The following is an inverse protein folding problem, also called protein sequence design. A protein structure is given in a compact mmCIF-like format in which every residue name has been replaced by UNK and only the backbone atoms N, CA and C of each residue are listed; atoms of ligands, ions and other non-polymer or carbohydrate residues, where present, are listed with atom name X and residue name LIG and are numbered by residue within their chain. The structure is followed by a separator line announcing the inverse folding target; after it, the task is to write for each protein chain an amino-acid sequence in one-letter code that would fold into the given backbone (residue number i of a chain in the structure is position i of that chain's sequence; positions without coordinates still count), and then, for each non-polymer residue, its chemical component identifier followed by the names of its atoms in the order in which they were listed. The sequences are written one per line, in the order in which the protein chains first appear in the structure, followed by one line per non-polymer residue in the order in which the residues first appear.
data_IF_356690377163
#
_entry.id   IF_356690377163
#
_cell.length_a   1.000
_cell.length_b   1.000
_cell.length_c   1.000
_cell.angle_alpha   90.00
_cell.angle_beta   90.00
_cell.angle_gamma   90.00
#
_symmetry.space_group_name_H-M   'P 1'
#
loop_
_entity.id
_entity.type
_entity.pdbx_description
1 polymer ?
#
# COMPACT_ATOMS: atom_id res chain seq x y z
N UNK A 1 -42.27 10.33 4.35
CA UNK A 1 -40.76 9.35 4.72
C UNK A 1 -40.25 9.32 4.07
N UNK A 2 -39.07 10.33 4.51
CA UNK A 2 -37.52 10.28 3.34
C UNK A 2 -36.71 9.40 3.94
N UNK A 3 -36.49 8.16 4.30
CA UNK A 3 -35.27 7.58 5.30
C UNK A 3 -34.02 8.13 4.79
N UNK A 4 -33.28 9.09 5.39
CA UNK A 4 -32.32 9.45 4.75
C UNK A 4 -31.65 8.03 5.29
N UNK A 5 -31.47 7.13 3.90
CA UNK A 5 -29.90 6.38 3.44
C UNK A 5 -28.70 7.44 3.79
N UNK A 6 -28.59 6.69 5.18
CA UNK A 6 -26.84 7.18 5.70
C UNK A 6 -26.01 7.47 4.90
N UNK A 7 -25.43 8.22 4.72
CA UNK A 7 -23.92 8.31 3.30
C UNK A 7 -23.36 7.17 3.43
N UNK A 8 -23.02 6.15 2.84
CA UNK A 8 -22.31 5.23 3.01
C UNK A 8 -20.77 5.50 3.53
N UNK A 9 -20.18 5.12 4.58
CA UNK A 9 -19.07 5.51 5.89
C UNK A 9 -18.09 6.03 4.01
N UNK A 10 -17.83 7.00 4.40
CA UNK A 10 -16.82 7.82 2.99
C UNK A 10 -15.50 6.85 3.72
N UNK A 11 -15.15 6.02 2.83
CA UNK A 11 -13.53 5.31 3.11
C UNK A 11 -12.41 6.34 2.61
N UNK A 12 -11.61 6.65 3.81
CA UNK A 12 -10.51 7.94 3.46
C UNK A 12 -9.44 6.90 3.03
N UNK A 13 -9.05 5.65 3.45
CA UNK A 13 -7.82 5.21 2.82
C UNK A 13 -7.99 5.15 1.29
N UNK A 14 -9.29 4.61 0.68
CA UNK A 14 -9.12 5.19 -0.92
C UNK A 14 -9.27 6.71 -1.61
N UNK A 15 -10.21 7.10 -0.59
CA UNK A 15 -9.57 8.64 -1.15
C UNK A 15 -8.37 9.68 -0.99
N UNK A 16 -7.88 9.00 0.12
CA UNK A 16 -6.48 10.14 0.07
C UNK A 16 -5.70 9.12 -1.06
N UNK A 17 -5.79 8.15 -1.17
CA UNK A 17 -4.50 7.28 -2.46
C UNK A 17 -5.44 8.06 -3.77
N UNK A 18 -6.70 8.37 -4.17
CA UNK A 18 -6.94 9.12 -5.16
C UNK A 18 -6.58 10.73 -5.34
N UNK A 19 -6.51 11.15 -3.85
CA UNK A 19 -6.11 13.01 -3.62
C UNK A 19 -4.72 12.57 -4.17
N UNK A 20 -4.02 11.68 -3.92
CA UNK A 20 -2.09 11.24 -4.25
C UNK A 20 -2.29 11.04 -5.48
N UNK A 21 -3.14 10.11 -6.53
CA UNK A 21 -3.20 10.05 -7.73
C UNK A 21 -3.42 11.26 -8.45
N UNK A 22 -4.56 12.34 -8.50
CA UNK A 22 -4.87 13.49 -8.72
C UNK A 22 -3.54 14.50 -8.55
N UNK A 23 -2.83 14.04 -7.07
CA UNK A 23 -1.70 14.83 -7.44
C UNK A 23 -0.33 14.61 -8.19
N UNK A 24 -0.29 13.15 -8.88
CA UNK A 24 0.63 12.60 -9.09
C UNK A 24 0.14 13.04 -11.08
N UNK A 25 -0.55 13.10 -11.64
CA UNK A 25 -1.44 13.94 -12.58
C UNK A 25 -1.66 14.97 -12.89
N UNK A 26 -0.94 15.97 -11.86
CA UNK A 26 -0.68 17.40 -11.86
C UNK A 26 -2.42 17.94 -11.69
N UNK A 27 -3.21 17.39 -11.05
CA UNK A 27 -4.42 17.82 -10.83
C UNK A 27 -5.10 18.54 -9.34
N UNK A 28 -5.13 19.11 -9.49
CA UNK A 28 -5.92 20.21 -8.18
C UNK A 28 -6.95 19.50 -7.43
N UNK A 29 -7.00 18.38 -6.75
CA UNK A 29 -8.20 17.76 -6.04
C UNK A 29 -8.54 18.37 -5.00
N UNK A 30 -8.59 19.87 -4.97
CA UNK A 30 -9.26 20.86 -4.58
C UNK A 30 -10.53 21.25 -4.96
N UNK A 31 -10.49 21.10 -6.36
CA UNK A 31 -11.42 21.30 -7.26
C UNK A 31 -11.61 20.38 -8.19
N UNK A 32 -12.21 19.33 -7.55
CA UNK A 32 -12.69 18.20 -8.45
C UNK A 32 -13.89 18.07 -8.67
N UNK A 33 -14.50 18.60 -9.62
CA UNK A 33 -15.82 18.50 -10.05
C UNK A 33 -16.61 19.40 -9.34
N UNK A 34 -16.23 20.63 -8.73
CA UNK A 34 -16.88 21.42 -7.91
C UNK A 34 -16.73 21.18 -5.78
N UNK A 35 -15.97 19.47 -5.99
CA UNK A 35 -15.68 18.99 -4.66
C UNK A 35 -14.05 18.92 -4.37
N UNK A 36 -14.03 19.79 -3.05
CA UNK A 36 -13.13 19.41 -2.29
C UNK A 36 -13.09 18.95 -1.14
N UNK A 37 -11.88 17.53 -2.10
CA UNK A 37 -11.43 16.19 -1.50
C UNK A 37 -10.67 15.87 -0.42
N UNK A 38 -10.06 17.27 -0.30
CA UNK A 38 -8.79 17.32 0.52
C UNK A 38 -10.03 18.12 1.75
N UNK A 39 -10.13 19.38 2.05
CA UNK A 39 -11.10 19.28 2.57
C UNK A 39 -12.00 18.39 3.13
N UNK A 40 -12.79 17.37 2.33
CA UNK A 40 -13.35 16.23 2.85
C UNK A 40 -12.52 15.07 3.55
N UNK A 41 -11.31 14.86 3.12
CA UNK A 41 -10.83 14.06 3.99
C UNK A 41 -10.29 14.79 5.56
N UNK A 42 -9.85 15.96 5.48
CA UNK A 42 -9.42 16.26 6.75
C UNK A 42 -10.56 16.37 7.62
N UNK A 43 -12.14 16.82 7.20
CA UNK A 43 -13.05 16.68 8.14
C UNK A 43 -12.85 15.82 8.73
N UNK A 44 -12.70 14.48 7.81
CA UNK A 44 -13.04 12.81 9.01
C UNK A 44 -11.77 12.71 9.35
N UNK A 45 -11.77 12.30 10.82
CA UNK A 45 -10.39 12.19 11.42
C UNK A 45 -10.51 10.25 11.38
N UNK A 46 -9.52 9.52 10.59
CA UNK A 46 -9.74 7.90 10.55
C UNK A 46 -9.25 7.64 12.03
N UNK A 47 -9.53 6.18 12.29
CA UNK A 47 -9.66 5.41 13.52
C UNK A 47 -8.20 4.95 13.59
N UNK A 48 -7.80 4.47 12.74
CA UNK A 48 -6.73 3.81 12.33
C UNK A 48 -5.28 4.59 12.07
N UNK A 49 -4.38 3.95 12.93
CA UNK A 49 -2.75 5.06 12.47
C UNK A 49 -2.37 5.11 11.60
N UNK A 50 -2.35 4.00 10.93
CA UNK A 50 -1.81 4.26 8.98
C UNK A 50 -2.77 5.08 7.81
N UNK A 51 -3.96 4.59 8.24
CA UNK A 51 -5.51 5.55 7.28
C UNK A 51 -5.02 6.79 7.72
N UNK A 52 -4.80 7.38 9.38
CA UNK A 52 -4.91 8.78 9.34
C UNK A 52 -3.43 9.11 9.31
N UNK A 53 -2.36 8.44 9.04
CA UNK A 53 -0.54 9.13 8.22
C UNK A 53 -0.94 9.41 6.75
N UNK A 54 -1.85 8.25 6.14
CA UNK A 54 -1.97 8.21 4.86
C UNK A 54 -2.93 9.28 4.20
N UNK A 55 -3.92 9.38 5.16
CA UNK A 55 -5.20 11.02 5.13
C UNK A 55 -4.19 12.52 5.10
N UNK A 56 -3.20 12.43 6.08
CA UNK A 56 -2.52 13.22 6.74
C UNK A 56 -1.23 14.04 5.65
N UNK A 57 -0.81 12.61 5.23
CA UNK A 57 0.24 12.67 3.68
C UNK A 57 -0.46 13.21 2.46
N UNK A 58 -1.28 12.62 1.87
CA UNK A 58 -2.29 13.01 1.15
C UNK A 58 -2.48 14.68 0.82
N UNK A 59 -3.42 15.29 2.09
CA UNK A 59 -3.52 16.50 2.57
C UNK A 59 -2.54 17.33 2.67
N UNK A 60 -1.46 16.96 2.77
CA UNK A 60 -0.70 17.64 2.88
C UNK A 60 0.48 17.82 1.62
N UNK A 61 0.13 16.51 0.64
CA UNK A 61 0.88 16.62 -0.48
C UNK A 61 0.36 17.96 -1.02
N UNK A 62 -1.42 17.59 -1.05
CA UNK A 62 -1.75 18.98 -2.20
C UNK A 62 -1.83 20.14 -1.40
N UNK A 63 -0.92 20.22 -0.80
CA UNK A 63 -0.67 21.84 -0.12
C UNK A 63 -1.26 22.42 0.48
N UNK A 64 -2.24 21.91 1.00
CA UNK A 64 -3.03 21.79 2.37
C UNK A 64 -2.82 21.92 3.73
N UNK A 65 -3.27 23.30 4.48
CA UNK A 65 -2.73 23.26 5.89
C UNK A 65 -2.95 22.03 6.85
N UNK A 66 -2.13 20.97 7.53
CA UNK A 66 -2.05 20.25 8.44
C UNK A 66 -2.49 20.89 9.64
N UNK A 67 -3.67 20.51 10.50
CA UNK A 67 -4.03 21.06 11.69
C UNK A 67 -2.77 20.53 12.69
N UNK A 68 -2.62 21.74 13.87
CA UNK A 68 -1.52 21.53 15.46
C UNK A 68 -1.55 20.19 15.61
N UNK A 69 -2.83 19.58 15.51
CA UNK A 69 -3.56 18.53 16.32
C UNK A 69 -3.57 17.06 15.74
N UNK A 70 -3.93 16.86 13.83
CA UNK A 70 -3.04 15.77 13.67
C UNK A 70 -1.20 15.94 13.45
N UNK A 71 -0.60 16.90 13.99
CA UNK A 71 0.71 16.83 13.33
C UNK A 71 1.46 16.20 15.65
N UNK A 72 0.34 16.34 15.91
CA UNK A 72 0.78 16.02 17.92
C UNK A 72 0.58 15.06 17.38
N UNK A 73 -0.59 14.32 17.13
CA UNK A 73 -0.84 12.44 17.24
C UNK A 73 -0.22 11.90 16.41
N UNK A 74 0.18 12.68 15.21
CA UNK A 74 1.79 11.93 14.18
C UNK A 74 2.88 11.67 14.95
N UNK A 75 3.03 12.87 16.14
CA UNK A 75 4.26 12.94 17.09
C UNK A 75 3.92 11.83 18.10
N UNK A 76 2.68 11.34 18.51
CA UNK A 76 2.48 10.72 19.31
C UNK A 76 2.41 9.46 19.05
N UNK A 77 2.27 8.77 17.80
CA UNK A 77 2.11 7.78 16.52
C UNK A 77 4.05 7.47 16.60
N UNK A 78 4.73 8.52 16.00
CA UNK A 78 5.73 7.99 15.77
C UNK A 78 6.54 7.72 17.13
N UNK A 79 6.30 7.81 18.43
CA UNK A 79 6.79 7.66 19.69
C UNK A 79 6.54 6.36 20.18
N UNK A 80 5.48 5.90 19.68
CA UNK A 80 4.67 4.93 20.30
C UNK A 80 5.79 3.31 20.31
N UNK A 81 5.65 2.51 20.87
CA UNK A 81 6.27 1.39 21.40
C UNK A 81 6.12 0.26 20.59
N UNK A 82 4.60 0.38 19.95
CA UNK A 82 4.53 -1.45 19.18
C UNK A 82 3.53 -0.67 18.32
N UNK A 83 4.51 -0.42 16.73
CA UNK A 83 3.67 0.15 15.92
C UNK A 83 4.11 -0.96 14.46
N UNK A 84 3.69 -1.26 13.54
CA UNK A 84 3.86 -1.33 12.71
C UNK A 84 4.76 -1.27 11.85
N UNK A 85 5.55 -1.74 10.54
CA UNK A 85 6.38 -0.98 10.04
C UNK A 85 5.82 -0.06 9.27
N UNK A 86 4.99 -0.60 8.26
CA UNK A 86 3.73 0.27 7.48
C UNK A 86 3.50 1.56 8.11
N UNK A 87 2.96 1.04 9.25
CA UNK A 87 2.50 2.94 10.13
C UNK A 87 3.48 3.85 10.02
N UNK A 88 4.71 3.57 10.28
CA UNK A 88 6.06 4.25 11.07
C UNK A 88 6.58 4.82 9.64
N UNK A 89 6.21 3.77 8.35
CA UNK A 89 6.98 4.36 7.02
C UNK A 89 6.05 5.05 6.69
N UNK A 90 5.09 5.25 6.90
CA UNK A 90 3.34 6.11 6.55
C UNK A 90 3.61 7.82 7.12
N UNK A 91 3.95 7.71 8.70
CA UNK A 91 3.83 8.22 9.14
C UNK A 91 5.19 9.83 9.05
N UNK A 92 6.39 8.49 8.87
CA UNK A 92 7.79 9.17 8.17
C UNK A 92 7.18 10.27 6.77
N UNK A 93 6.44 9.36 6.19
CA UNK A 93 6.26 10.33 4.26
C UNK A 93 5.36 11.37 5.03
N UNK A 94 4.61 11.27 5.92
CA UNK A 94 3.40 12.49 6.23
C UNK A 94 4.38 13.52 6.72
N UNK A 95 5.22 13.36 8.32
CA UNK A 95 6.05 13.85 8.47
C UNK A 95 7.03 14.91 7.58
N UNK A 96 7.79 13.96 6.75
CA UNK A 96 8.50 14.37 5.59
C UNK A 96 7.64 15.50 4.98
N UNK A 97 6.49 15.14 4.34
CA UNK A 97 6.14 16.41 3.74
C UNK A 97 5.65 17.67 4.45
N UNK A 98 5.25 17.04 5.45
CA UNK A 98 5.40 18.74 6.42
C UNK A 98 5.78 19.70 6.76
N UNK A 99 7.34 18.95 6.98
CA UNK A 99 8.52 19.63 7.49
C UNK A 99 9.35 20.55 6.23
N UNK A 100 8.84 19.83 5.01
CA UNK A 100 8.68 20.86 3.69
C UNK A 100 7.99 22.40 3.65
N UNK A 101 7.43 22.33 4.86
CA UNK A 101 6.82 23.66 4.97
C UNK A 101 7.77 24.09 6.28
N UNK A 102 8.61 25.63 5.97
CA UNK A 102 9.11 26.45 6.83
C UNK A 102 8.64 26.80 7.64
N UNK A 103 7.25 26.91 8.11
CA UNK A 103 6.70 26.85 9.20
C UNK A 103 7.11 25.81 10.34
N UNK A 104 7.43 24.03 10.05
CA UNK A 104 7.02 23.39 10.54
C UNK A 104 8.86 22.82 10.53
N UNK A 105 9.52 23.30 9.86
CA UNK A 105 11.24 22.52 9.90
C UNK A 105 11.67 22.48 11.83
N UNK A 106 10.98 22.90 12.46
CA UNK A 106 11.38 22.60 13.82
C UNK A 106 11.13 21.18 14.10
N UNK A 107 10.32 20.33 13.23
CA UNK A 107 9.93 19.20 13.54
C UNK A 107 10.95 17.98 13.33
N UNK A 108 12.00 18.52 11.89
CA UNK A 108 12.94 17.62 11.29
C UNK A 108 13.22 16.46 12.50
N UNK A 109 13.74 16.50 13.96
CA UNK A 109 14.31 16.03 14.85
C UNK A 109 13.31 14.77 14.45
N UNK A 110 12.11 15.03 14.95
CA UNK A 110 11.14 13.97 15.03
C UNK A 110 10.86 13.27 13.82
N UNK A 111 11.42 13.65 12.71
CA UNK A 111 11.49 12.63 11.62
C UNK A 111 12.75 11.43 11.60
N UNK A 112 13.46 12.19 11.64
CA UNK A 112 14.71 11.37 12.33
C UNK A 112 14.92 10.38 12.79
N UNK A 113 14.98 10.80 13.97
CA UNK A 113 14.55 9.37 14.89
C UNK A 113 13.42 8.06 14.80
N UNK A 114 12.35 8.15 14.28
CA UNK A 114 11.77 7.45 14.06
C UNK A 114 12.08 6.59 12.44
N UNK A 115 12.63 7.15 11.62
CA UNK A 115 13.73 6.35 10.41
C UNK A 115 14.74 5.61 10.77
N UNK A 116 15.39 6.29 12.36
CA UNK A 116 16.50 5.43 12.68
C UNK A 116 15.89 4.28 13.28
N UNK A 117 14.87 3.80 13.83
CA UNK A 117 14.12 3.53 14.69
C UNK A 117 13.56 2.18 13.47
N UNK A 118 13.41 2.66 11.98
CA UNK A 118 12.88 2.35 11.01
C UNK A 118 13.78 1.53 10.16
N UNK A 119 15.13 2.24 10.14
CA UNK A 119 16.22 2.00 9.51
C UNK A 119 16.87 0.84 10.21
N UNK A 120 16.68 -0.13 11.06
CA UNK A 120 17.31 -0.67 12.26
C UNK A 120 16.79 -2.16 12.23
N UNK A 121 15.44 -1.96 11.42
CA UNK A 121 14.53 -2.90 11.31
C UNK A 121 14.64 -3.76 10.13
N UNK A 122 16.30 -3.41 9.58
CA UNK A 122 15.78 -4.07 8.30
C UNK A 122 16.96 -5.39 8.29
N UNK A 123 16.26 -6.58 7.91
CA UNK A 123 16.34 -8.15 8.28
C UNK A 123 18.01 -8.38 7.54
N UNK A 124 18.90 -9.57 7.42
CA UNK A 124 20.36 -9.48 6.78
C UNK A 124 19.74 -10.00 5.83
N UNK A 125 18.98 -10.20 5.01
CA UNK A 125 18.28 -10.60 3.62
C UNK A 125 17.90 -9.21 2.89
N UNK A 126 18.04 -8.15 3.87
CA UNK A 126 17.66 -7.01 3.37
C UNK A 126 16.08 -6.40 3.42
N UNK A 127 15.13 -7.31 3.50
CA UNK A 127 14.14 -7.01 3.77
C UNK A 127 13.28 -6.12 4.99
N UNK A 128 12.62 -5.70 5.06
CA UNK A 128 11.63 -5.13 6.31
C UNK A 128 10.32 -6.23 6.64
N UNK A 129 10.30 -7.68 6.55
CA UNK A 129 9.35 -8.14 7.09
C UNK A 129 8.68 -8.79 5.25
N UNK A 130 7.58 -8.27 5.27
CA UNK A 130 6.79 -8.31 3.87
C UNK A 130 6.92 -7.10 2.69
N UNK A 131 6.67 -7.83 1.74
CA UNK A 131 7.13 -7.17 0.21
C UNK A 131 6.17 -5.42 0.56
N UNK A 132 5.36 -5.14 0.71
CA UNK A 132 4.43 -4.14 1.42
C UNK A 132 5.24 -3.55 2.71
N UNK A 133 5.80 -3.94 3.47
CA UNK A 133 6.45 -3.36 4.33
C UNK A 133 7.66 -2.84 3.97
N UNK A 134 8.02 -3.46 3.40
CA UNK A 134 9.78 -3.25 2.59
C UNK A 134 9.75 -2.40 1.40
N UNK A 135 8.44 -2.05 0.42
CA UNK A 135 8.31 -0.88 -0.50
C UNK A 135 7.77 -0.03 0.39
N UNK A 136 7.34 0.28 1.62
CA UNK A 136 7.25 1.32 2.20
C UNK A 136 8.06 1.77 2.96
N UNK A 137 8.91 1.17 3.62
CA UNK A 137 10.51 1.32 4.19
C UNK A 137 11.37 1.98 2.99
N UNK A 138 11.68 1.63 2.25
CA UNK A 138 12.32 2.01 0.79
C UNK A 138 12.00 3.51 0.61
N UNK A 139 10.42 3.31 0.51
CA UNK A 139 10.21 4.74 0.11
C UNK A 139 9.81 5.84 0.98
N UNK A 140 10.30 5.37 2.45
CA UNK A 140 10.26 6.40 3.74
C UNK A 140 11.78 6.68 4.01
N UNK A 141 12.58 5.71 3.69
CA UNK A 141 14.08 6.15 4.07
C UNK A 141 15.27 6.54 2.89
N UNK A 142 13.92 6.15 1.45
CA UNK A 142 15.31 6.33 0.50
C UNK A 142 15.57 8.12 0.00
N UNK A 143 15.27 9.37 0.94
CA UNK A 143 15.32 10.63 0.89
C UNK A 143 16.08 11.31 2.00
N UNK A 144 15.94 10.21 3.40
CA UNK A 144 17.05 10.69 4.28
C UNK A 144 18.52 10.40 3.99
N UNK A 145 18.94 11.35 4.29
CA UNK A 145 20.98 10.90 4.86
C UNK A 145 21.10 9.85 5.08
N UNK A 146 22.24 8.72 4.55
CA UNK A 146 22.43 7.79 3.95
C UNK A 146 22.77 6.94 6.03
N UNK A 147 21.78 6.24 6.85
CA UNK A 147 21.83 5.75 7.68
C UNK A 147 21.80 4.48 7.54
N UNK A 148 22.66 3.38 8.02
CA UNK A 148 22.86 2.33 8.34
C UNK A 148 22.06 1.18 7.64
N UNK A 149 21.14 1.19 6.92
CA UNK A 149 19.83 0.18 5.38
C UNK A 149 20.53 0.62 5.28
N UNK A 150 20.46 -0.47 4.11
CA UNK A 150 21.10 -1.02 2.38
C UNK A 150 19.88 -0.76 1.33
N UNK A 151 19.65 -0.37 0.87
CA UNK A 151 18.47 0.45 -0.36
C UNK A 151 18.97 -0.97 -1.01
N UNK A 152 19.90 -1.17 -1.75
CA UNK A 152 20.21 -2.15 -2.62
C UNK A 152 19.93 -3.45 -2.34
N UNK A 153 20.25 -3.92 -1.23
CA UNK A 153 19.82 -5.60 -0.47
C UNK A 153 18.53 -5.27 -0.36
N UNK A 154 17.20 -4.04 -0.07
CA UNK A 154 15.88 -4.05 0.19
C UNK A 154 15.56 -4.61 -1.73
N UNK A 155 16.10 -3.38 -2.52
CA UNK A 155 15.54 -3.54 -3.69
C UNK A 155 15.51 -4.86 -4.58
N UNK A 156 16.68 -5.41 -4.39
CA UNK A 156 17.14 -6.95 -4.49
C UNK A 156 16.24 -7.55 -3.90
N UNK A 157 16.00 -7.47 -2.85
CA UNK A 157 15.35 -8.95 -1.78
C UNK A 157 13.55 -8.30 -2.57
N UNK A 158 13.13 -7.39 -2.90
CA UNK A 158 11.76 -7.05 -4.01
C UNK A 158 12.00 -7.60 -5.13
N UNK A 159 13.10 -7.43 -5.90
CA UNK A 159 13.40 -8.10 -7.53
C UNK A 159 13.18 -9.72 -7.21
N UNK A 160 14.35 -9.87 -6.01
CA UNK A 160 13.76 -11.86 -6.23
C UNK A 160 12.58 -12.43 -5.77
N UNK A 161 11.70 -11.40 -6.01
CA UNK A 161 10.26 -12.35 -5.33
C UNK A 161 8.93 -11.60 -6.26
N UNK A 162 9.65 -10.97 -7.34
CA UNK A 162 9.23 -10.75 -8.58
C UNK A 162 8.49 -11.90 -9.50
N UNK A 163 7.31 -12.09 -9.79
CA UNK A 163 6.72 -12.70 -10.42
C UNK A 163 6.65 -13.31 -11.45
N UNK A 164 6.94 -14.53 -12.67
CA UNK A 164 6.94 -14.21 -14.12
C UNK A 164 6.42 -13.54 -14.99
N UNK A 165 4.73 -13.18 -14.32
CA UNK A 165 4.61 -12.07 -15.30
C UNK A 165 4.63 -10.49 -14.57
N UNK A 166 5.96 -10.37 -13.99
CA UNK A 166 6.39 -9.11 -13.28
C UNK A 166 5.43 -9.04 -12.47
N UNK A 167 4.40 -9.37 -12.09
CA UNK A 167 3.33 -8.86 -10.89
C UNK A 167 4.46 -9.23 -9.00
N UNK A 168 3.51 -8.74 -8.10
CA UNK A 168 4.43 -8.84 -6.70
C UNK A 168 2.96 -9.24 -6.07
N UNK A 169 3.06 -10.50 -5.23
CA UNK A 169 1.61 -10.80 -4.54
C UNK A 169 2.53 -11.20 -3.45
N UNK A 170 1.89 -11.06 -2.16
CA UNK A 170 1.74 -11.96 -0.98
C UNK A 170 0.98 -13.12 -1.06
N UNK A 171 1.56 -14.22 -1.03
CA UNK A 171 1.02 -15.52 -0.66
C UNK A 171 0.79 -15.97 1.32
N UNK A 172 0.01 -16.16 1.69
CA UNK A 172 -1.68 -16.78 1.03
C UNK A 172 -1.92 -14.96 0.89
N UNK A 173 -3.13 -14.90 0.07
CA UNK A 173 -3.44 -13.28 0.18
C UNK A 173 -4.77 -13.70 1.60
N UNK A 174 -4.68 -12.67 2.50
CA UNK A 174 -5.60 -12.93 3.75
C UNK A 174 -6.48 -12.86 3.22
N UNK A 175 -7.41 -13.66 3.32
CA UNK A 175 -8.92 -13.59 3.76
C UNK A 175 -9.67 -12.59 3.47
N UNK A 176 -10.70 -12.29 2.57
CA UNK A 176 -11.86 -11.01 2.36
C UNK A 176 -10.69 -9.87 1.83
N UNK A 177 -9.31 -9.91 0.89
CA UNK A 177 -8.60 -9.10 0.30
C UNK A 177 -9.26 -9.14 -1.14
N UNK A 178 -9.31 -7.57 -1.41
CA UNK A 178 -9.78 -7.80 -3.24
C UNK A 178 -8.92 -8.10 -3.48
N UNK A 179 -9.16 -8.46 -5.04
CA UNK A 179 -8.43 -9.43 -5.98
C UNK A 179 -7.53 -8.44 -6.77
N UNK A 180 -7.66 -7.40 -6.26
CA UNK A 180 -6.87 -5.83 -7.03
C UNK A 180 -5.48 -5.71 -6.15
N UNK A 181 -5.96 -6.03 -4.74
CA UNK A 181 -4.41 -5.87 -3.90
C UNK A 181 -2.86 -6.66 -4.79
N UNK A 182 -3.41 -7.41 -5.14
CA UNK A 182 -1.67 -7.73 -6.15
C UNK A 182 -1.70 -6.42 -6.04
N UNK A 183 -2.17 -5.75 -7.54
CA UNK A 183 -2.19 -4.47 -8.51
C UNK A 183 -1.54 -3.35 -7.63
N UNK A 184 -1.93 -3.23 -6.17
CA UNK A 184 -1.92 -2.20 -5.09
C UNK A 184 -0.57 -2.67 -4.61
N UNK A 185 0.21 -3.62 -4.46
CA UNK A 185 1.21 -4.20 -4.30
C UNK A 185 2.47 -3.81 -5.03
N UNK A 186 2.06 -4.04 -6.08
CA UNK A 186 2.65 -4.16 -7.26
C UNK A 186 2.76 -2.58 -7.28
N UNK A 187 2.34 -1.48 -7.61
CA UNK A 187 2.16 -0.01 -7.56
C UNK A 187 3.37 0.29 -6.44
N UNK A 188 2.95 0.32 -5.23
CA UNK A 188 3.95 0.04 -4.01
C UNK A 188 5.26 0.10 -4.49
N UNK A 189 5.68 -1.62 -4.85
CA UNK A 189 6.75 -2.11 -5.11
C UNK A 189 7.47 -1.60 -6.20
N UNK A 190 6.65 -0.59 -7.23
CA UNK A 190 6.93 -0.17 -8.59
C UNK A 190 8.04 1.36 -7.90
N UNK A 191 6.76 2.21 -7.07
CA UNK A 191 7.24 3.13 -6.50
C UNK A 191 8.19 3.35 -5.36
N UNK A 192 8.25 1.92 -4.78
CA UNK A 192 10.03 1.59 -3.48
C UNK A 192 10.98 1.30 -4.47
N UNK A 193 11.12 0.74 -5.96
CA UNK A 193 11.51 0.72 -7.16
C UNK A 193 12.57 1.55 -7.96
N UNK A 194 11.28 2.85 -7.90
CA UNK A 194 11.32 4.13 -8.71
C UNK A 194 12.37 5.31 -7.67
N UNK A 195 12.63 5.86 -8.29
CA UNK A 195 13.66 7.07 -7.60
C UNK A 195 12.21 8.51 -7.46
N UNK A 196 11.48 7.77 -7.29
CA UNK A 196 10.12 9.03 -6.48
C UNK A 196 9.05 7.77 -6.19
N UNK A 197 8.81 8.34 -4.93
CA UNK A 197 7.75 7.24 -3.82
C UNK A 197 6.53 8.79 -3.95
N UNK A 198 6.07 8.06 -3.18
CA UNK A 198 4.28 9.01 -2.50
C UNK A 198 5.00 9.96 -1.99
N UNK A 199 5.86 10.19 -1.28
CA UNK A 199 6.40 11.52 -0.55
C UNK A 199 6.99 12.49 -2.15
N UNK A 200 7.59 12.34 -3.21
CA UNK A 200 7.68 13.51 -4.31
C UNK A 200 6.64 13.91 -4.72
N UNK A 201 4.94 13.55 -4.44
CA UNK A 201 4.08 13.98 -5.11
C UNK A 201 3.75 15.42 -5.08
N UNK A 202 4.19 16.05 -3.81
CA UNK A 202 4.37 17.89 -3.52
C UNK A 202 5.13 17.98 -4.08
N UNK A 203 6.24 17.85 -4.34
CA UNK A 203 7.28 18.42 -5.11
C UNK A 203 7.41 18.18 -6.78
N UNK A 204 6.32 17.40 -7.41
CA UNK A 204 6.20 17.15 -8.50
C UNK A 204 6.06 18.51 -9.37
N UNK A 205 7.01 18.78 -10.29
CA UNK A 205 7.00 20.33 -11.45
C UNK A 205 6.08 20.06 -12.46
N UNK A 206 5.13 20.23 -12.58
CA UNK A 206 3.97 20.07 -13.10
C UNK A 206 3.92 20.95 -14.62
N UNK A 207 4.97 21.97 -14.27
CA UNK A 207 5.00 22.74 -15.65
C UNK A 207 5.76 22.92 -16.80
N UNK A 208 6.66 21.36 -16.83
CA UNK A 208 7.52 20.67 -17.81
C UNK A 208 6.72 19.67 -18.43
N UNK A 209 5.23 19.30 -18.12
CA UNK A 209 5.16 18.19 -18.82
C UNK A 209 4.69 18.03 -20.42
N UNK A 210 4.49 18.85 -20.98
CA UNK A 210 4.33 19.42 -22.64
C UNK A 210 4.63 20.57 -23.00
N UNK A 211 6.13 20.06 -23.45
CA UNK A 211 6.37 20.54 -24.81
C UNK A 211 7.71 19.77 -25.38
N UNK A 212 7.25 18.28 -26.15
CA UNK A 212 8.26 17.36 -26.58
C UNK A 212 9.30 17.69 -26.93
N UNK A 213 10.38 17.36 -26.40
CA UNK A 213 11.93 16.68 -27.40
C UNK A 213 12.44 15.46 -27.24
N UNK A 214 12.87 15.12 -28.63
CA UNK A 214 13.23 13.91 -28.84
C UNK A 214 14.26 13.12 -27.39
N UNK A 215 13.21 12.22 -27.08
CA UNK A 215 13.82 11.05 -26.31
C UNK A 215 14.49 10.45 -27.58
N UNK A 216 15.58 10.40 -28.11
CA UNK A 216 16.27 9.21 -28.89
C UNK A 216 16.79 7.96 -27.79
N UNK A 217 15.65 7.47 -27.10
CA UNK A 217 16.09 6.33 -26.11
C UNK A 217 15.05 5.66 -27.70
N UNK A 218 16.23 5.17 -28.46
CA UNK A 218 15.67 3.29 -29.12
C UNK A 218 14.86 2.98 -28.09
N UNK A 219 13.80 2.79 -28.45
CA UNK A 219 12.25 2.25 -28.20
C UNK A 219 12.81 1.09 -29.22
N UNK A 220 13.45 0.18 -29.08
CA UNK A 220 13.30 -1.31 -29.36
C UNK A 220 12.06 -2.01 -28.98
N UNK A 221 10.94 -1.69 -29.41
CA UNK A 221 9.82 -2.02 -29.46
C UNK A 221 9.58 -3.19 -30.30
N UNK A 222 9.52 -4.16 -29.68
CA UNK A 222 9.14 -5.25 -29.75
C UNK A 222 7.76 -5.05 -28.75
N UNK A 223 6.62 -4.64 -29.71
CA UNK A 223 5.37 -5.15 -29.22
C UNK A 223 5.14 -5.78 -28.50
N UNK A 224 5.57 -5.69 -26.94
CA UNK A 224 5.29 -6.81 -25.80
C UNK A 224 4.03 -5.92 -25.11
N UNK A 225 2.74 -5.62 -25.54
CA UNK A 225 1.62 -6.08 -25.60
C UNK A 225 1.97 -7.79 -25.05
N UNK A 226 0.84 -7.98 -24.09
CA UNK A 226 0.71 -9.32 -23.68
C UNK A 226 -0.16 -9.77 -24.44
N UNK A 227 0.42 -10.70 -25.22
CA UNK A 227 -0.91 -11.40 -25.78
C UNK A 227 -2.24 -12.12 -24.98
N UNK A 228 -3.22 -11.71 -25.33
CA UNK A 228 -4.19 -12.29 -24.75
C UNK A 228 -3.99 -14.02 -24.85
N UNK A 229 -3.98 -14.63 -23.62
CA UNK A 229 -3.64 -16.13 -23.75
C UNK A 229 -3.95 -16.62 -24.23
N UNK A 230 -2.88 -17.48 -25.06
CA UNK A 230 -3.75 -18.18 -26.32
C UNK A 230 -4.91 -19.47 -26.22
N UNK A 231 -5.39 -19.70 -26.62
CA UNK A 231 -6.41 -20.85 -26.53
C UNK A 231 -5.65 -22.17 -26.16
N UNK A 232 -5.17 -22.67 -24.75
CA UNK A 232 -4.02 -23.50 -24.65
C UNK A 232 -3.78 -24.75 -25.57
N UNK A 233 -2.82 -24.93 -25.69
CA UNK A 233 -2.64 -26.11 -26.50
C UNK A 233 -2.24 -27.25 -25.52
N UNK A 234 -3.19 -27.89 -24.75
CA UNK A 234 -3.30 -28.90 -23.96
C UNK A 234 -1.35 -29.69 -23.81
N UNK A 235 -0.60 -29.51 -23.77
CA UNK A 235 0.23 -31.24 -23.51
C UNK A 235 1.49 -30.44 -22.34
N UNK A 236 1.16 -30.20 -20.88
CA UNK A 236 1.34 -30.23 -19.94
C UNK A 236 0.36 -30.96 -19.10
N UNK A 237 0.08 -32.44 -18.87
CA UNK A 237 -0.67 -33.34 -18.44
C UNK A 237 -0.35 -32.21 -16.74
N UNK A 238 -1.74 -31.46 -16.17
CA UNK A 238 -1.34 -30.96 -15.31
C UNK A 238 -1.91 -31.77 -14.27
N UNK A 239 -1.44 -32.74 -13.39
CA UNK A 239 -2.17 -33.64 -12.51
C UNK A 239 -2.58 -32.54 -11.63
N UNK A 240 -3.89 -32.72 -11.86
CA UNK A 240 -4.79 -31.66 -10.44
C UNK A 240 -4.90 -32.39 -9.14
N UNK A 241 -3.36 -32.07 -8.73
CA UNK A 241 -3.46 -32.66 -7.76
C UNK A 241 -4.20 -31.87 -6.50
N UNK A 242 -5.03 -33.06 -6.00
CA UNK A 242 -6.07 -32.64 -5.43
C UNK A 242 -5.63 -32.21 -3.68
N UNK A 243 -5.43 -31.45 -2.71
CA UNK A 243 -4.98 -31.38 -1.60
C UNK A 243 -6.30 -32.40 -0.68
N UNK A 244 -6.52 -32.64 0.41
CA UNK A 244 -7.30 -32.83 1.36
C UNK A 244 -7.09 -32.02 2.99
N UNK A 245 -7.41 -31.34 3.15
CA UNK A 245 -7.56 -30.71 4.47
C UNK A 245 -8.62 -30.63 5.36
N UNK A 246 -8.23 -29.96 6.71
CA UNK A 246 -9.56 -30.02 7.72
C UNK A 246 -9.87 -28.50 7.81
N UNK A 247 -11.25 -27.95 7.71
CA UNK A 247 -11.46 -26.63 7.74
C UNK A 247 -12.30 -26.89 9.03
N UNK A 248 -11.40 -25.62 10.10
CA UNK A 248 -12.54 -26.05 11.21
C UNK A 248 -12.42 -24.31 11.99
N UNK A 249 -14.30 -24.54 12.02
CA UNK A 249 -15.01 -23.29 13.00
C UNK A 249 -15.27 -23.23 14.24
N UNK A 250 -14.49 -22.28 14.90
CA UNK A 250 -15.03 -22.11 16.15
C UNK A 250 -16.05 -20.73 16.35
N UNK A 251 -17.36 -21.25 16.72
CA UNK A 251 -18.26 -20.60 17.44
C UNK A 251 -18.34 -19.98 18.70
N UNK A 252 -18.52 -18.66 18.73
CA UNK A 252 -18.25 -17.86 20.51
C UNK A 252 -17.18 -17.36 20.75
N UNK A 253 -17.24 -16.82 22.04
CA UNK A 253 -16.23 -16.65 23.12
C UNK A 253 -15.04 -17.61 23.49
N UNK A 254 -16.36 -19.13 23.70
CA UNK A 254 -15.51 -20.05 24.61
C UNK A 254 -15.10 -21.40 23.01
N UNK A 255 -13.78 -21.54 23.24
CA UNK A 255 -12.90 -22.50 22.44
C UNK A 255 -13.40 -23.77 22.21
N UNK A 256 -14.87 -24.20 22.90
CA UNK A 256 -15.38 -25.47 22.95
C UNK A 256 -16.36 -25.92 21.94
N UNK A 257 -17.00 -24.69 21.15
CA UNK A 257 -18.04 -24.99 20.45
C UNK A 257 -17.24 -25.16 18.85
N UNK A 258 -16.51 -26.39 18.62
CA UNK A 258 -15.63 -26.87 17.26
C UNK A 258 -16.37 -27.33 16.38
N UNK A 259 -16.74 -26.60 14.91
CA UNK A 259 -17.05 -27.51 14.09
C UNK A 259 -15.91 -27.74 12.59
N UNK A 260 -15.58 -29.23 12.63
CA UNK A 260 -14.44 -29.41 11.85
C UNK A 260 -15.17 -30.00 10.53
N UNK A 261 -14.81 -30.10 9.11
CA UNK A 261 -15.50 -30.38 7.92
C UNK A 261 -13.77 -30.79 7.38
N UNK A 262 -13.90 -32.19 6.59
CA UNK A 262 -12.61 -32.60 6.06
C UNK A 262 -12.80 -32.10 4.17
N UNK A 263 -11.99 -31.24 3.96
CA UNK A 263 -12.26 -30.82 2.56
C UNK A 263 -10.93 -31.33 1.26
N UNK A 264 -11.55 -31.71 -0.12
CA UNK A 264 -10.50 -31.94 -0.79
C UNK A 264 -10.79 -30.92 -2.01
N UNK A 265 -10.00 -30.19 -2.14
CA UNK A 265 -9.63 -29.32 -3.20
C UNK A 265 -8.80 -29.14 -4.36
N UNK A 266 -8.73 -28.42 -5.48
CA UNK A 266 -7.79 -28.59 -6.70
C UNK A 266 -6.59 -28.01 -5.52
N UNK A 267 -5.18 -28.07 -6.18
CA UNK A 267 -4.29 -27.02 -5.30
C UNK A 267 -4.40 -25.84 -5.80
N UNK A 268 -3.60 -24.94 -5.07
CA UNK A 268 -3.86 -23.93 -4.93
C UNK A 268 -5.60 -22.74 -4.63
N UNK A 269 -6.88 -24.09 -3.99
CA UNK A 269 -7.70 -23.54 -3.61
C UNK A 269 -7.33 -22.63 -2.54
N UNK A 270 -7.84 -20.91 -2.27
CA UNK A 270 -7.45 -20.08 -1.49
C UNK A 270 -8.55 -20.12 -0.68
N UNK A 271 -7.85 -20.11 0.52
CA UNK A 271 -9.41 -19.82 1.78
C UNK A 271 -10.49 -19.63 1.96
N UNK A 272 -10.97 -18.79 1.23
CA UNK A 272 -12.22 -18.52 0.72
C UNK A 272 -12.88 -18.79 0.14
N UNK A 273 -12.35 -19.63 -0.73
CA UNK A 273 -13.10 -20.86 -1.70
C UNK A 273 -13.22 -21.92 -0.83
N UNK A 274 -12.29 -22.56 0.08
CA UNK A 274 -12.53 -23.03 0.94
C UNK A 274 -13.86 -23.35 1.84
N UNK A 275 -13.45 -21.96 2.34
CA UNK A 275 -14.86 -22.14 3.28
C UNK A 275 -15.99 -21.75 2.40
N UNK A 276 -15.95 -21.29 1.08
CA UNK A 276 -17.45 -21.65 0.39
C UNK A 276 -17.89 -23.00 0.18
N UNK A 277 -16.71 -23.63 -0.44
CA UNK A 277 -17.14 -25.22 -0.30
C UNK A 277 -17.34 -25.39 1.03
N UNK A 278 -16.67 -25.19 2.48
CA UNK A 278 -17.67 -25.87 3.34
C UNK A 278 -18.65 -25.19 3.79
N UNK A 279 -19.57 -23.50 3.51
CA UNK A 279 -20.61 -23.24 3.88
C UNK A 279 -21.61 -23.82 2.51
N UNK A 280 -21.63 -24.31 1.17
CA UNK A 280 -22.06 -25.12 0.54
C UNK A 280 -22.17 -26.99 0.57
N UNK A 281 -21.09 -27.40 1.63
CA UNK A 281 -21.42 -28.99 2.33
C UNK A 281 -22.37 -29.03 3.73
N UNK A 282 -22.54 -27.80 4.04
CA UNK A 282 -23.04 -27.60 5.90
C UNK A 282 -24.92 -27.17 5.17
N UNK A 283 -24.93 -26.60 3.86
CA UNK A 283 -26.13 -26.69 3.82
C UNK A 283 -27.19 -27.74 3.08
#
# INVERSE_FOLDING_TARGET
DRHHTLPKPVNLDRLARYVLALGSLCKDPKRFYGHDLVTLLQHHEPTQDNEFALTTLAACSSAAHVRKRQIRRLLDIASGVTQSIDTIAMVILALRCIVTDHRHRHLQHFVRRPAKGLASLQDPRGGFGTLRSTALAIQALQELEPETWNRTAASNWLISRQREDGSWTEEPIQDGQDPNIGIGLTADVILALGWKGLGAVRALQCDHVIRGENSDYSENGESKLLQPPAPFSSNEESDVKNVSYTYTLWVGTNVTEVYSLSLTSPKNTSFFKAMTQAAEMDS
#
